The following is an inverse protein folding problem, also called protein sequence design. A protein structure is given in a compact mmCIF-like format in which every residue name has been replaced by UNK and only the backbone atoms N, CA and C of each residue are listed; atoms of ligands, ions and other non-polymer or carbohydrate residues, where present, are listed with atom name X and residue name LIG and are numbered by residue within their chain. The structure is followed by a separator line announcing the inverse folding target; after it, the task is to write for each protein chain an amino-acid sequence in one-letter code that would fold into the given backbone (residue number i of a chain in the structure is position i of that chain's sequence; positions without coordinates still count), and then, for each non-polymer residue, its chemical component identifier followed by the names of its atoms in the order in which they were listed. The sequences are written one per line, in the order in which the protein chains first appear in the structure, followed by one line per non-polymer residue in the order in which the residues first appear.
data_IF_587175793526
#
_entry.id   IF_587175793526
#
_cell.length_a   1.000
_cell.length_b   1.000
_cell.length_c   1.000
_cell.angle_alpha   90.00
_cell.angle_beta   90.00
_cell.angle_gamma   90.00
#
_symmetry.space_group_name_H-M   'P 1'
#
loop_
_entity.id
_entity.type
_entity.pdbx_description
1 polymer ?
#
# COMPACT_ATOMS: atom_id res chain seq x y z
N UNK A 1 -59.81 -10.88 -17.83
CA UNK A 1 -58.23 -10.71 -18.03
C UNK A 1 -57.82 -9.30 -18.57
N UNK A 2 -58.66 -8.37 -18.82
CA UNK A 2 -57.99 -6.66 -18.25
C UNK A 2 -57.40 -6.28 -16.87
N UNK A 3 -58.20 -6.46 -16.24
CA UNK A 3 -57.85 -6.55 -14.70
C UNK A 3 -56.59 -6.97 -14.44
N UNK A 4 -56.25 -8.51 -14.69
CA UNK A 4 -54.92 -8.72 -14.68
C UNK A 4 -53.95 -7.97 -15.32
N UNK A 5 -54.26 -7.78 -16.21
CA UNK A 5 -52.94 -7.38 -17.36
C UNK A 5 -52.19 -5.96 -16.85
N UNK A 6 -53.54 -5.19 -16.49
CA UNK A 6 -53.70 -3.83 -15.40
C UNK A 6 -52.48 -4.45 -14.36
N UNK A 7 -52.95 -4.90 -13.44
CA UNK A 7 -52.17 -5.46 -12.08
C UNK A 7 -50.33 -5.68 -12.34
N UNK A 8 -50.46 -6.66 -13.99
CA UNK A 8 -49.02 -6.48 -13.99
C UNK A 8 -48.48 -5.64 -14.62
N UNK A 9 -48.84 -4.73 -15.19
CA UNK A 9 -48.25 -3.50 -15.58
C UNK A 9 -47.99 -2.85 -14.22
N UNK A 10 -48.79 -2.59 -13.45
CA UNK A 10 -48.27 -2.32 -12.11
C UNK A 10 -47.09 -2.50 -11.63
N UNK A 11 -47.05 -3.94 -11.37
CA UNK A 11 -46.07 -4.37 -10.85
C UNK A 11 -44.44 -4.30 -11.71
N UNK A 12 -44.68 -4.20 -12.92
CA UNK A 12 -43.50 -3.97 -13.86
C UNK A 12 -42.90 -2.73 -13.52
N UNK A 13 -43.96 -1.69 -13.28
CA UNK A 13 -43.76 -0.38 -13.17
C UNK A 13 -43.18 0.24 -11.92
N UNK A 14 -43.18 -0.96 -10.64
CA UNK A 14 -42.66 -1.03 -9.00
C UNK A 14 -41.13 -1.26 -8.99
N UNK A 15 -40.91 -1.97 -10.27
CA UNK A 15 -39.02 -2.27 -10.34
C UNK A 15 -38.42 -1.45 -10.78
N UNK A 16 -39.07 0.12 -11.15
CA UNK A 16 -38.39 0.73 -11.69
C UNK A 16 -37.63 1.62 -10.48
N UNK A 17 -37.83 1.89 -9.81
CA UNK A 17 -37.54 2.74 -8.56
C UNK A 17 -36.84 2.07 -7.84
N UNK A 18 -35.96 1.41 -8.06
CA UNK A 18 -34.66 0.57 -7.21
C UNK A 18 -33.49 1.02 -7.72
N UNK A 19 -33.17 2.54 -8.29
CA UNK A 19 -32.02 2.80 -8.20
C UNK A 19 -31.58 3.50 -6.98
N UNK A 20 -30.27 2.85 -6.70
CA UNK A 20 -29.18 2.98 -5.32
C UNK A 20 -29.28 4.53 -5.94
N UNK A 21 -29.46 5.41 -4.55
CA UNK A 21 -29.08 7.05 -4.53
C UNK A 21 -27.60 7.10 -4.56
N UNK A 22 -26.92 7.29 -5.19
CA UNK A 22 -25.75 7.72 -5.81
C UNK A 22 -25.28 9.30 -5.11
N UNK A 23 -24.74 9.76 -4.47
CA UNK A 23 -24.63 11.13 -4.24
C UNK A 23 -22.75 11.02 -4.55
N UNK A 24 -22.68 12.24 -5.10
CA UNK A 24 -21.14 12.56 -5.17
C UNK A 24 -20.36 13.26 -4.02
N UNK A 25 -19.42 12.99 -3.79
CA UNK A 25 -18.34 13.40 -2.25
C UNK A 25 -16.88 13.92 -2.66
N UNK A 26 -16.36 14.73 -2.05
CA UNK A 26 -15.40 15.14 -2.77
C UNK A 26 -14.54 15.07 -1.03
N UNK A 27 -12.93 15.05 -1.76
CA UNK A 27 -12.22 15.23 -0.77
C UNK A 27 -10.23 16.06 -0.90
N UNK A 28 -10.01 16.01 -0.06
CA UNK A 28 -8.36 16.30 -0.14
C UNK A 28 -7.37 15.32 0.74
N UNK A 29 -6.39 14.70 0.15
CA UNK A 29 -6.17 13.92 0.61
C UNK A 29 -4.02 14.18 0.99
N UNK A 30 -3.89 14.02 1.65
CA UNK A 30 -2.61 15.00 2.44
C UNK A 30 -1.81 14.11 2.99
N UNK A 31 -0.11 14.22 3.37
CA UNK A 31 0.53 13.64 3.88
C UNK A 31 0.49 14.20 5.61
N UNK A 32 0.31 13.40 6.52
CA UNK A 32 0.57 13.29 7.88
C UNK A 32 1.41 14.23 8.80
N UNK A 33 2.87 14.00 7.98
CA UNK A 33 3.90 14.97 8.64
C UNK A 33 4.09 16.30 8.08
N UNK A 34 4.20 16.17 6.08
CA UNK A 34 4.19 17.41 5.74
C UNK A 34 3.39 18.13 5.78
N UNK A 35 1.76 17.70 5.67
CA UNK A 35 0.97 18.27 5.20
C UNK A 35 0.56 18.76 4.18
N UNK A 36 1.12 18.40 2.73
CA UNK A 36 1.65 18.80 1.79
C UNK A 36 0.42 17.89 0.97
N UNK A 37 -0.41 18.20 -0.23
CA UNK A 37 -1.59 17.34 -0.93
C UNK A 37 -0.30 16.28 -1.81
N UNK A 38 -1.18 15.05 -1.34
CA UNK A 38 -0.50 13.67 -2.25
C UNK A 38 -1.55 13.85 -3.91
N UNK A 39 -0.55 14.08 -4.59
CA UNK A 39 -0.94 13.79 -6.02
C UNK A 39 -0.83 12.34 -6.62
N UNK A 40 -2.52 12.20 -7.08
CA UNK A 40 -2.26 10.55 -7.88
C UNK A 40 -2.91 9.14 -6.80
N UNK A 41 -2.88 9.73 -5.86
CA UNK A 41 -3.35 8.92 -4.52
C UNK A 41 -4.82 8.14 -5.22
N UNK A 42 -4.83 6.96 -5.37
CA UNK A 42 -6.04 6.25 -5.74
C UNK A 42 -6.99 6.18 -4.80
N UNK A 43 -8.33 6.51 -4.76
CA UNK A 43 -9.35 6.29 -3.91
C UNK A 43 -10.65 5.64 -4.67
N UNK A 44 -10.99 4.23 -4.05
CA UNK A 44 -11.83 3.58 -5.06
C UNK A 44 -12.47 3.18 -3.75
N UNK A 45 -13.75 2.68 -4.32
CA UNK A 45 -15.26 1.48 -3.72
C UNK A 45 -14.29 0.47 -3.47
N UNK A 46 -14.54 0.08 -2.27
CA UNK A 46 -14.83 -1.25 -2.25
C UNK A 46 -15.27 -2.38 -2.83
N UNK A 47 -14.51 -3.79 -3.60
CA UNK A 47 -15.25 -4.60 -4.28
C UNK A 47 -15.84 -3.98 -5.39
N UNK A 48 -15.56 -2.25 -6.05
CA UNK A 48 -16.00 -2.22 -7.13
C UNK A 48 -14.81 -1.48 -7.94
N UNK A 49 -15.42 -1.39 -9.58
CA UNK A 49 -14.09 -0.72 -10.40
C UNK A 49 -14.40 0.38 -10.40
N UNK A 50 -15.32 1.65 -9.36
CA UNK A 50 -15.82 2.70 -9.08
C UNK A 50 -14.54 3.56 -8.45
N UNK A 51 -13.45 4.33 -9.50
CA UNK A 51 -12.68 5.25 -8.29
C UNK A 51 -12.30 6.37 -9.36
N UNK A 52 -11.37 7.09 -8.67
CA UNK A 52 -10.69 8.59 -8.98
C UNK A 52 -9.24 8.51 -8.80
N UNK A 53 -8.94 9.30 -8.90
CA UNK A 53 -7.04 9.70 -8.62
C UNK A 53 -7.56 11.15 -8.21
N UNK A 54 -6.38 11.47 -7.04
CA UNK A 54 -6.25 13.22 -6.83
C UNK A 54 -5.47 13.80 -7.74
N UNK A 55 -5.89 15.15 -7.93
CA UNK A 55 -5.41 16.16 -8.56
C UNK A 55 -3.93 16.65 -7.90
N UNK A 56 -3.50 17.88 -8.34
CA UNK A 56 -2.48 18.35 -8.07
C UNK A 56 -2.92 19.39 -6.73
N UNK A 57 -3.83 19.55 -6.14
CA UNK A 57 -4.11 19.71 -5.22
C UNK A 57 -4.24 19.08 -3.90
N UNK A 58 -4.32 17.43 -4.27
CA UNK A 58 -4.83 16.40 -3.47
C UNK A 58 -6.16 16.16 -3.21
N UNK A 59 -7.15 16.99 -4.31
CA UNK A 59 -8.49 17.34 -4.31
C UNK A 59 -8.67 15.80 -5.02
N UNK A 60 -9.92 14.71 -4.72
CA UNK A 60 -11.07 14.35 -5.55
C UNK A 60 -12.40 14.47 -5.51
N UNK A 61 -12.81 13.76 -6.22
CA UNK A 61 -14.51 14.09 -6.67
C UNK A 61 -14.95 12.44 -7.05
N UNK A 62 -15.82 11.55 -6.47
CA UNK A 62 -15.92 10.39 -6.45
C UNK A 62 -17.19 10.33 -6.14
N UNK A 63 -17.96 9.35 -7.21
CA UNK A 63 -19.70 8.57 -6.96
C UNK A 63 -19.65 7.49 -6.31
N UNK A 64 -20.53 7.63 -5.30
CA UNK A 64 -20.80 6.82 -4.14
C UNK A 64 -22.13 6.80 -3.66
N UNK A 65 -22.49 5.42 -3.15
CA UNK A 65 -23.67 4.88 -2.77
C UNK A 65 -23.53 4.91 -1.07
N UNK A 66 -24.80 5.09 -0.28
CA UNK A 66 -25.04 4.82 1.42
C UNK A 66 -23.99 3.48 1.77
N UNK A 67 -23.44 3.80 2.46
CA UNK A 67 -22.19 2.64 3.27
C UNK A 67 -21.29 1.89 2.26
N UNK A 68 -20.92 2.51 1.63
CA UNK A 68 -19.59 2.25 0.25
C UNK A 68 -18.45 2.63 1.49
N UNK A 69 -17.32 1.97 1.37
CA UNK A 69 -16.17 1.68 1.63
C UNK A 69 -15.30 2.54 0.92
N UNK A 70 -14.79 3.53 1.08
CA UNK A 70 -13.61 4.04 -0.06
C UNK A 70 -12.43 3.34 0.59
N UNK A 71 -11.76 2.65 -0.59
CA UNK A 71 -9.78 1.82 -0.08
C UNK A 71 -9.12 3.46 -0.82
N UNK A 72 -8.57 3.89 0.61
CA UNK A 72 -7.42 5.07 -0.48
C UNK A 72 -5.72 4.67 -0.40
N UNK A 73 -5.55 3.90 -0.98
CA UNK A 73 -3.78 3.64 -1.38
C UNK A 73 -2.77 4.68 -2.27
N UNK A 74 -1.75 4.85 -2.05
CA UNK A 74 -0.81 5.59 -2.60
C UNK A 74 0.47 4.58 -2.43
N UNK A 75 1.70 4.73 -3.72
CA UNK A 75 2.67 3.91 -3.68
C UNK A 75 3.82 4.57 -1.95
N UNK A 76 4.23 3.93 -1.45
CA UNK A 76 4.86 4.81 -0.10
C UNK A 76 4.06 4.65 0.95
N UNK A 77 3.40 4.49 1.14
CA UNK A 77 2.29 5.25 1.74
C UNK A 77 0.85 4.07 2.94
N UNK A 78 0.67 3.78 3.70
CA UNK A 78 -0.37 2.79 4.35
C UNK A 78 -1.76 2.76 3.91
N UNK A 79 -2.35 2.15 3.15
CA UNK A 79 -3.49 2.29 2.57
C UNK A 79 -4.58 2.12 3.98
N UNK A 80 -5.58 3.00 3.35
CA UNK A 80 -6.59 3.49 4.80
C UNK A 80 -7.94 3.17 4.18
N UNK A 81 -8.76 2.45 4.76
CA UNK A 81 -10.10 2.33 4.56
C UNK A 81 -11.08 3.45 5.41
N UNK A 82 -12.56 4.03 4.99
CA UNK A 82 -13.07 5.31 4.72
C UNK A 82 -14.31 4.41 4.73
N UNK A 83 -15.34 4.66 5.57
CA UNK A 83 -16.73 4.32 5.83
C UNK A 83 -17.21 5.70 5.28
N UNK A 84 -17.98 5.39 4.02
CA UNK A 84 -18.86 6.28 3.40
C UNK A 84 -20.11 6.97 4.56
N UNK A 85 -20.17 8.07 4.87
CA UNK A 85 -21.46 8.43 5.63
C UNK A 85 -21.97 9.32 4.86
N UNK A 86 -23.72 9.10 5.11
CA UNK A 86 -24.47 9.76 4.11
C UNK A 86 -24.49 11.58 4.36
N UNK A 87 -23.96 12.07 5.77
CA UNK A 87 -23.97 13.40 6.36
C UNK A 87 -22.98 14.23 6.13
N UNK A 88 -22.05 13.50 4.99
CA UNK A 88 -20.79 13.85 5.30
C UNK A 88 -20.18 14.32 3.82
N UNK A 89 -20.44 14.82 2.71
CA UNK A 89 -20.09 15.15 1.52
C UNK A 89 -18.54 15.65 1.46
N UNK A 90 -17.57 15.82 2.38
CA UNK A 90 -15.94 16.36 2.24
C UNK A 90 -15.84 15.59 3.09
N UNK A 91 -14.55 15.24 2.60
CA UNK A 91 -13.82 14.30 2.89
C UNK A 91 -11.78 15.33 3.32
N UNK A 92 -11.37 14.82 4.33
CA UNK A 92 -10.17 15.63 5.16
C UNK A 92 -9.19 14.10 5.27
N UNK A 93 -8.50 13.71 4.47
CA UNK A 93 -7.71 12.34 4.50
C UNK A 93 -6.09 12.62 4.26
N UNK A 94 -5.47 12.04 5.71
CA UNK A 94 -4.02 11.98 6.20
C UNK A 94 -3.32 11.05 5.79
N UNK A 95 -2.31 10.81 5.29
CA UNK A 95 -1.94 8.87 4.93
C UNK A 95 -0.52 9.39 5.48
N UNK A 96 -0.05 8.34 6.10
CA UNK A 96 1.04 7.67 6.80
C UNK A 96 1.74 7.41 5.78
N UNK A 97 3.28 7.98 5.73
CA UNK A 97 4.11 7.19 4.80
C UNK A 97 4.38 5.65 5.85
N UNK A 98 4.55 4.23 4.64
CA UNK A 98 5.03 3.18 5.26
C UNK A 98 6.44 3.04 5.27
N UNK A 99 6.46 3.43 6.26
CA UNK A 99 8.32 2.75 6.68
C UNK A 99 8.76 1.81 7.03
N UNK A 100 7.62 0.67 6.73
CA UNK A 100 8.56 -0.88 6.59
C UNK A 100 8.68 -1.54 5.07
N UNK A 101 8.20 -0.35 3.99
CA UNK A 101 8.50 -1.16 2.54
C UNK A 101 10.25 -0.58 2.80
N UNK A 102 10.73 0.28 3.21
CA UNK A 102 12.29 0.43 3.06
C UNK A 102 12.90 -0.49 3.62
N UNK A 103 12.49 -1.60 4.38
CA UNK A 103 13.53 -2.86 4.65
C UNK A 103 13.22 -3.81 3.65
N UNK A 104 14.34 -3.94 2.86
CA UNK A 104 14.62 -5.12 2.18
C UNK A 104 14.16 -5.27 1.02
N UNK A 105 14.43 -4.83 0.10
CA UNK A 105 15.24 -4.81 -1.21
C UNK A 105 16.25 -5.53 -1.32
N UNK A 106 16.16 -7.04 0.07
CA UNK A 106 18.16 -7.83 -0.22
C UNK A 106 17.39 -8.85 -1.62
N UNK A 107 17.93 -8.09 -2.85
CA UNK A 107 18.16 -9.17 -3.71
C UNK A 107 19.08 -10.13 -3.80
N UNK A 108 17.89 -11.14 -3.05
CA UNK A 108 18.60 -12.15 -2.88
C UNK A 108 19.28 -12.67 -4.63
N UNK A 109 20.02 -12.48 -4.37
CA UNK A 109 21.12 -12.60 -5.95
C UNK A 109 20.88 -14.71 -5.70
N UNK A 110 20.93 -15.34 -6.62
CA UNK A 110 20.70 -16.87 -6.72
C UNK A 110 22.12 -17.00 -6.52
N UNK A 111 21.79 -17.69 -5.43
CA UNK A 111 23.21 -18.53 -4.20
C UNK A 111 23.20 -18.61 -3.39
N UNK A 112 22.73 -19.78 -2.96
CA UNK A 112 22.90 -20.55 -2.26
C UNK A 112 23.79 -20.98 -1.34
N UNK A 113 24.87 -20.18 -0.93
CA UNK A 113 25.93 -19.82 -0.40
C UNK A 113 25.43 -19.76 1.05
N UNK A 114 25.24 -21.33 1.76
CA UNK A 114 25.22 -21.40 3.58
C UNK A 114 26.17 -20.95 3.42
N UNK A 115 26.34 -19.36 4.62
CA UNK A 115 27.02 -19.50 5.82
C UNK A 115 27.63 -20.50 6.50
N UNK A 116 28.30 -20.97 5.87
CA UNK A 116 28.92 -22.04 6.80
C UNK A 116 29.82 -21.67 7.53
N UNK A 117 29.75 -21.43 8.80
CA UNK A 117 30.78 -21.45 9.61
C UNK A 117 32.86 -20.74 9.82
N UNK A 118 32.27 -19.34 9.15
CA UNK A 118 33.67 -18.22 9.30
C UNK A 118 34.31 -18.28 10.50
N UNK A 119 33.83 -18.82 11.70
CA UNK A 119 34.22 -18.14 12.89
C UNK A 119 34.99 -19.82 13.35
N UNK A 120 35.72 -20.44 12.74
CA UNK A 120 37.01 -21.35 13.63
C UNK A 120 37.82 -21.53 12.23
N UNK A 121 38.13 -20.14 11.31
CA UNK A 121 39.82 -20.57 11.05
C UNK A 121 40.66 -19.05 11.66
N UNK A 122 40.64 -18.33 12.53
CA UNK A 122 41.61 -17.67 13.19
C UNK A 122 42.34 -18.66 13.48
N UNK A 123 42.73 -19.24 13.04
CA UNK A 123 44.41 -20.13 13.65
C UNK A 123 44.91 -18.78 14.19
N UNK A 124 45.09 -19.19 15.18
CA UNK A 124 46.35 -18.68 16.39
C UNK A 124 47.35 -19.46 15.24
N UNK A 125 48.01 -17.82 14.72
CA UNK A 125 49.73 -18.59 14.46
C UNK A 125 50.57 -18.48 15.35
N UNK A 126 50.67 -19.60 15.94
CA UNK A 126 51.47 -19.59 16.72
C UNK A 126 52.70 -19.47 16.42
N UNK A 127 53.15 -18.59 16.94
CA UNK A 127 55.04 -17.67 17.03
C UNK A 127 55.77 -18.72 17.50
N UNK A 128 55.81 -19.61 17.74
CA UNK A 128 56.51 -20.59 18.68
C UNK A 128 57.46 -21.26 17.41
N UNK A 129 56.88 -21.27 15.91
CA UNK A 129 57.67 -21.77 14.82
C UNK A 129 58.61 -20.88 14.01
N UNK A 130 59.00 -19.47 14.51
CA UNK A 130 60.02 -18.12 13.79
C UNK A 130 61.42 -18.69 14.88
N UNK A 131 61.54 -19.15 16.44
CA UNK A 131 62.90 -19.12 16.48
C UNK A 131 63.62 -20.02 16.73
N UNK A 132 63.09 -21.39 15.37
CA UNK A 132 64.32 -22.32 15.15
C UNK A 132 65.00 -22.35 13.69
N UNK A 133 65.04 -21.17 12.93
CA UNK A 133 66.19 -21.05 11.92
C UNK A 133 67.67 -20.88 12.34
N UNK A 134 68.29 -21.58 12.06
CA UNK A 134 69.75 -21.23 12.63
C UNK A 134 69.82 -20.59 11.49
N UNK A 135 70.46 -19.01 11.65
CA UNK A 135 71.36 -18.35 10.68
C UNK A 135 72.69 -19.14 10.58
N UNK A 136 72.35 -19.67 9.81
CA UNK A 136 74.02 -19.57 9.21
C UNK A 136 74.27 -18.56 8.48
N UNK A 137 75.84 -18.19 9.27
CA UNK A 137 76.55 -17.52 9.20
C UNK A 137 77.84 -17.61 8.13
N UNK A 138 77.66 -16.74 7.13
CA UNK A 138 78.45 -17.08 6.11
C UNK A 138 79.36 -15.60 6.55
N UNK A 139 80.29 -15.18 6.91
CA UNK A 139 81.57 -14.62 6.98
C UNK A 139 82.54 -15.18 6.69
N UNK A 140 82.75 -14.97 5.23
CA UNK A 140 84.11 -14.15 5.02
C UNK A 140 83.84 -13.75 3.23
#
# INVERSE_FOLDING_TARGET
MKKISILFLILLCSCTFLYAQQFSITGVITDKKLKEPIIGASVIVKGTTNGTVTDLDGNFTLQVSKENVLVISFIGYITQEIKVNENQSSYNIQMSEDTQTLDEVVVVGFGTQRKANLTDAVATVDTKVLDSRPVSNLGQ
#
